data_IF_595700847739
#
_entry.id   IF_595700847739
#
_cell.length_a   1.000
_cell.length_b   1.000
_cell.length_c   1.000
_cell.angle_alpha   90.00
_cell.angle_beta   90.00
_cell.angle_gamma   90.00
#
_symmetry.space_group_name_H-M   'P 1'
#
loop_
_entity.id
_entity.type
_entity.pdbx_description
1 polymer ?
#
# COMPACT_ATOMS: atom_id res chain seq x y z
N UNK A 1 11.47 -3.22 -16.98
CA UNK A 1 9.99 -2.95 -15.90
C UNK A 1 9.27 -4.40 -16.12
N UNK A 2 8.82 -4.54 -15.55
CA UNK A 2 7.72 -5.93 -15.52
C UNK A 2 6.22 -5.54 -15.25
N UNK A 3 6.34 -4.24 -14.23
CA UNK A 3 4.88 -3.77 -13.55
C UNK A 3 3.98 -2.78 -14.17
N UNK A 4 4.31 -2.10 -15.07
CA UNK A 4 3.27 -1.63 -15.98
C UNK A 4 2.51 -2.22 -17.05
N UNK A 5 3.27 -3.50 -17.61
CA UNK A 5 2.59 -4.66 -18.23
C UNK A 5 1.51 -5.88 -17.22
N UNK A 6 2.51 -5.66 -16.02
CA UNK A 6 1.27 -6.56 -14.67
C UNK A 6 -0.39 -5.95 -14.64
N UNK A 7 0.29 -4.37 -14.75
CA UNK A 7 -1.17 -3.29 -14.54
C UNK A 7 -2.00 -3.30 -15.88
N UNK A 8 -1.18 -3.87 -17.02
CA UNK A 8 -1.61 -3.12 -18.14
C UNK A 8 -2.82 -4.80 -18.29
N UNK A 9 -2.96 -5.90 -17.95
CA UNK A 9 -3.02 -7.00 -17.74
C UNK A 9 -4.25 -7.13 -16.66
N UNK A 10 -3.88 -6.92 -15.39
CA UNK A 10 -5.03 -6.81 -14.35
C UNK A 10 -6.47 -5.32 -14.88
N UNK A 11 -5.91 -4.29 -15.47
CA UNK A 11 -6.90 -3.27 -15.37
C UNK A 11 -7.54 -3.76 -16.90
N UNK A 12 -7.09 -4.69 -18.04
CA UNK A 12 -7.59 -5.14 -18.96
C UNK A 12 -8.92 -6.12 -18.86
N UNK A 13 -8.31 -6.55 -17.38
CA UNK A 13 -9.27 -8.10 -16.99
C UNK A 13 -10.53 -7.05 -16.50
N UNK A 14 -10.34 -6.49 -15.56
CA UNK A 14 -11.37 -5.52 -14.76
C UNK A 14 -12.46 -4.88 -16.32
N UNK A 15 -11.82 -4.04 -16.50
CA UNK A 15 -12.43 -2.99 -17.87
C UNK A 15 -13.53 -3.87 -18.64
N UNK A 16 -12.76 -5.53 -18.92
CA UNK A 16 -13.68 -6.79 -19.89
C UNK A 16 -14.61 -7.42 -18.84
N UNK A 17 -14.30 -7.78 -17.91
CA UNK A 17 -15.60 -8.32 -17.04
C UNK A 17 -16.11 -8.05 -15.52
N UNK A 18 -15.32 -6.60 -15.31
CA UNK A 18 -15.69 -6.46 -14.12
C UNK A 18 -14.89 -6.40 -12.75
N UNK A 19 -14.82 -6.16 -11.36
CA UNK A 19 -13.97 -6.75 -10.43
C UNK A 19 -13.56 -5.32 -10.13
N UNK A 20 -12.47 -5.14 -9.39
CA UNK A 20 -11.66 -4.04 -8.45
C UNK A 20 -10.23 -4.54 -8.42
N UNK A 21 -9.11 -4.12 -8.28
CA UNK A 21 -7.83 -4.30 -8.03
C UNK A 21 -7.44 -3.47 -6.65
N UNK A 22 -7.09 -3.73 -5.12
CA UNK A 22 -5.83 -2.82 -4.39
C UNK A 22 -4.75 -3.00 -4.22
N UNK A 23 -3.95 -2.39 -5.03
CA UNK A 23 -2.17 -2.27 -5.07
C UNK A 23 -1.75 -1.50 -3.73
N UNK A 24 -0.69 -2.27 -2.99
CA UNK A 24 -0.27 -1.49 -1.75
C UNK A 24 1.29 -2.07 -1.78
N UNK A 25 1.71 -0.67 -1.51
CA UNK A 25 3.29 -0.66 -1.57
C UNK A 25 3.84 0.76 -0.54
N UNK A 26 5.06 0.40 -0.34
CA UNK A 26 5.73 1.69 0.07
C UNK A 26 6.18 2.56 -1.66
N UNK A 27 6.29 3.95 -1.31
CA UNK A 27 5.91 4.84 -2.76
C UNK A 27 5.41 6.07 -3.04
N UNK A 28 5.44 6.85 -3.88
CA UNK A 28 4.88 8.16 -4.20
C UNK A 28 4.39 8.15 -5.28
N UNK A 29 3.25 9.14 -5.38
CA UNK A 29 3.05 9.79 -6.93
C UNK A 29 3.63 10.24 -7.81
N UNK A 30 4.45 9.84 -8.45
CA UNK A 30 5.49 10.20 -9.43
C UNK A 30 7.06 10.42 -8.59
N UNK A 31 7.98 9.42 -9.12
CA UNK A 31 8.98 9.85 -8.37
C UNK A 31 10.02 10.68 -8.91
N UNK A 32 10.71 11.70 -7.63
CA UNK A 32 11.74 12.40 -7.50
C UNK A 32 13.19 11.76 -6.98
N UNK A 33 14.22 11.08 -8.07
CA UNK A 33 15.30 10.59 -7.62
C UNK A 33 15.48 9.08 -7.90
N UNK A 34 16.65 9.10 -7.39
CA UNK A 34 17.09 7.13 -7.21
C UNK A 34 16.16 6.87 -6.29
N UNK A 35 15.39 5.74 -6.50
CA UNK A 35 14.43 5.49 -5.79
C UNK A 35 15.62 3.96 -5.05
N UNK A 36 16.42 3.42 -5.27
CA UNK A 36 16.89 1.77 -5.73
C UNK A 36 17.82 1.98 -4.32
N UNK A 37 17.15 1.31 -3.41
CA UNK A 37 17.60 1.51 -2.06
C UNK A 37 17.85 -0.46 -1.43
N UNK A 38 18.60 -0.35 -0.79
CA UNK A 38 18.17 -1.88 0.29
C UNK A 38 18.25 -1.34 1.74
N UNK A 39 17.17 -2.47 2.11
CA UNK A 39 16.86 -2.40 3.52
C UNK A 39 17.32 -3.79 4.35
N UNK A 40 18.47 -3.82 5.45
CA UNK A 40 18.39 -4.93 6.31
C UNK A 40 18.47 -4.57 7.51
N UNK A 41 17.87 -5.47 8.05
CA UNK A 41 17.47 -5.61 9.66
C UNK A 41 16.44 -4.10 10.10
N UNK A 42 15.31 -3.96 8.76
CA UNK A 42 15.07 -2.32 9.01
C UNK A 42 15.56 -1.43 9.30
N UNK A 43 16.76 -1.21 8.45
CA UNK A 43 17.50 0.21 8.16
C UNK A 43 17.86 0.16 6.89
N UNK A 44 18.05 1.19 6.39
CA UNK A 44 18.97 1.08 5.38
C UNK A 44 19.93 0.68 4.52
N UNK A 45 20.93 0.03 3.82
CA UNK A 45 21.73 -0.37 3.84
C UNK A 45 22.55 -0.33 2.28
N UNK A 46 23.57 0.05 2.16
CA UNK A 46 24.37 0.26 0.78
C UNK A 46 23.95 -1.30 -0.38
N UNK A 47 22.92 -0.73 -1.36
CA UNK A 47 22.76 -1.94 -2.34
C UNK A 47 24.23 -2.58 -2.68
N UNK A 48 24.82 -1.99 -2.53
CA UNK A 48 26.22 -2.73 -3.06
C UNK A 48 27.47 -2.99 -2.24
N UNK A 49 27.06 -3.27 -0.77
CA UNK A 49 27.59 -3.78 0.27
C UNK A 49 27.73 -5.20 0.27
N UNK A 50 26.51 -5.89 0.28
CA UNK A 50 26.31 -7.24 0.72
C UNK A 50 25.37 -7.70 -0.32
N UNK A 51 25.72 -7.82 -1.49
CA UNK A 51 24.87 -8.16 -2.25
C UNK A 51 24.28 -9.64 -2.21
N UNK A 52 22.67 -9.82 -2.02
CA UNK A 52 21.79 -10.86 -1.56
C UNK A 52 21.60 -11.53 -0.06
N UNK A 53 21.82 -9.98 0.66
CA UNK A 53 21.84 -10.42 2.23
C UNK A 53 21.39 -9.10 2.69
N UNK A 54 20.84 -8.04 1.73
CA UNK A 54 20.04 -6.90 1.69
C UNK A 54 18.47 -7.01 1.00
N UNK A 55 17.47 -6.69 1.05
CA UNK A 55 16.37 -6.66 0.39
C UNK A 55 16.50 -5.21 -0.87
N UNK A 56 16.11 -5.43 -2.19
CA UNK A 56 16.50 -4.65 -2.54
C UNK A 56 15.15 -3.50 -3.06
N UNK A 57 15.29 -2.79 -2.32
CA UNK A 57 13.65 -2.13 -2.87
C UNK A 57 13.79 -0.78 -3.54
N UNK A 58 13.01 -0.66 -4.70
CA UNK A 58 12.64 0.43 -5.24
C UNK A 58 11.66 1.59 -4.93
N UNK A 59 11.31 2.34 -4.29
CA UNK A 59 10.04 3.03 -4.26
C UNK A 59 8.90 2.80 -5.49
N UNK A 60 7.93 2.20 -5.42
CA UNK A 60 7.09 2.58 -6.35
C UNK A 60 6.29 3.92 -6.66
N UNK A 61 6.70 4.22 -8.09
CA UNK A 61 6.08 5.42 -8.88
C UNK A 61 4.81 4.94 -9.15
N UNK A 62 3.76 5.24 -7.88
CA UNK A 62 2.43 5.21 -8.71
C UNK A 62 1.43 5.63 -9.43
N UNK A 63 2.51 6.59 -10.18
CA UNK A 63 1.53 7.74 -11.11
C UNK A 63 2.15 6.47 -12.41
N UNK A 64 3.24 5.70 -12.42
CA UNK A 64 3.42 5.15 -13.88
C UNK A 64 3.06 3.99 -14.01
N UNK A 65 2.53 3.68 -13.30
CA UNK A 65 1.58 2.27 -12.60
C UNK A 65 0.42 2.60 -13.22
N UNK A 66 -0.25 3.70 -13.00
CA UNK A 66 -1.88 3.97 -13.95
C UNK A 66 -1.87 4.38 -14.98
N UNK A 67 -1.06 4.66 -15.89
CA UNK A 67 -0.73 5.33 -17.07
C UNK A 67 -1.19 4.82 -18.41
N UNK A 68 -2.02 5.65 -18.69
CA UNK A 68 -3.16 4.71 -19.80
C UNK A 68 -4.03 3.24 -19.87
N UNK A 69 -4.18 3.35 -18.21
CA UNK A 69 -5.26 2.20 -18.19
C UNK A 69 -6.53 2.44 -18.58
N UNK A 70 -7.35 1.63 -18.97
CA UNK A 70 -8.35 1.56 -19.44
C UNK A 70 -9.60 1.65 -18.29
N UNK A 71 -9.33 1.91 -16.96
CA UNK A 71 -10.19 1.80 -15.77
C UNK A 71 -10.06 3.02 -14.78
N UNK A 72 -11.03 3.75 -14.24
CA UNK A 72 -10.60 4.29 -12.86
C UNK A 72 -10.16 4.18 -11.92
N UNK A 73 -9.30 4.98 -11.21
CA UNK A 73 -8.46 4.50 -9.90
C UNK A 73 -8.64 5.50 -8.61
N UNK A 74 -8.65 5.58 -7.39
CA UNK A 74 -8.01 6.19 -6.50
C UNK A 74 -7.14 5.62 -6.31
N UNK A 75 -6.09 6.64 -5.31
CA UNK A 75 -4.57 6.72 -4.83
C UNK A 75 -4.82 7.27 -3.25
N UNK A 76 -4.19 6.54 -1.92
CA UNK A 76 -4.64 7.46 -0.82
C UNK A 76 -3.46 6.51 0.10
N UNK A 77 -3.05 6.78 1.12
CA UNK A 77 -2.24 6.65 1.98
C UNK A 77 -3.27 4.93 2.58
N UNK A 78 -2.05 4.39 3.38
CA UNK A 78 -2.77 3.36 3.95
C UNK A 78 -3.36 3.32 5.39
N UNK A 79 -2.93 4.30 5.95
CA UNK A 79 -3.78 4.91 7.02
C UNK A 79 -5.04 5.84 6.71
N UNK A 80 -5.04 6.40 5.72
CA UNK A 80 -6.68 6.71 5.53
C UNK A 80 -7.23 5.74 5.02
N UNK A 81 -6.90 5.31 3.94
CA UNK A 81 -7.81 4.02 3.30
C UNK A 81 -8.11 2.98 4.67
N UNK A 82 -7.52 2.52 5.78
CA UNK A 82 -7.56 1.93 6.65
C UNK A 82 -8.31 2.67 7.52
N UNK A 83 -8.40 3.57 8.28
CA UNK A 83 -9.59 4.53 8.86
C UNK A 83 -10.49 4.47 8.19
N UNK A 84 -10.83 4.93 6.87
CA UNK A 84 -12.42 4.70 6.37
C UNK A 84 -13.00 3.62 5.90
N UNK A 85 -11.76 2.19 6.46
CA UNK A 85 -12.53 1.13 6.53
C UNK A 85 -13.26 0.27 7.97
N UNK A 86 -12.95 1.50 8.64
CA UNK A 86 -13.25 1.59 10.17
C UNK A 86 -12.46 0.82 11.00
N UNK A 87 -10.85 0.49 10.95
CA UNK A 87 -10.12 -0.24 11.12
C UNK A 87 -10.10 -0.22 12.79
N UNK A 88 -10.21 1.32 13.09
CA UNK A 88 -10.12 1.61 14.63
C UNK A 88 -11.28 0.88 15.85
N UNK A 89 -12.15 1.18 14.98
CA UNK A 89 -13.62 0.15 15.48
C UNK A 89 -13.80 -1.37 15.74
N UNK A 90 -13.15 -1.46 14.52
CA UNK A 90 -12.60 -3.20 14.73
C UNK A 90 -10.97 -3.32 15.85
N UNK A 91 -10.35 -3.01 15.31
CA UNK A 91 -9.31 -2.54 16.69
C UNK A 91 -9.83 -2.86 18.10
N UNK A 92 -10.25 -1.89 18.39
CA UNK A 92 -11.51 -1.40 19.97
C UNK A 92 -12.03 -2.78 19.77
N UNK A 93 -12.65 -3.00 19.24
CA UNK A 93 -13.32 -4.53 19.53
C UNK A 93 -12.72 -6.19 19.79
N UNK A 94 -11.77 -6.12 19.29
CA UNK A 94 -10.63 -6.92 19.11
C UNK A 94 -9.60 -6.61 20.59
N UNK A 95 -9.40 -5.62 21.07
CA UNK A 95 -8.99 -5.27 21.89
C UNK A 95 -9.63 -5.45 23.74
N UNK A 96 -10.93 -5.30 23.50
CA UNK A 96 -11.66 -5.80 24.60
C UNK A 96 -11.94 -7.22 25.37
N UNK A 97 -11.15 -8.36 24.87
CA UNK A 97 -10.86 -9.20 25.10
C UNK A 97 -9.55 -9.90 25.74
N UNK A 98 -8.59 -8.49 25.18
CA UNK A 98 -7.20 -9.15 25.43
C UNK A 98 -6.66 -8.45 26.64
N UNK A 99 -5.87 -9.09 27.27
CA UNK A 99 -4.95 -8.42 28.29
C UNK A 99 -3.66 -8.29 27.82
N UNK A 100 -2.76 -8.01 28.99
CA UNK A 100 -1.11 -8.08 29.20
C UNK A 100 -0.68 -7.38 28.22
N UNK A 101 0.41 -8.68 27.86
CA UNK A 101 1.49 -8.51 26.33
C UNK A 101 0.33 -8.25 25.00
N UNK A 102 -0.74 -9.44 25.22
CA UNK A 102 -1.34 -9.14 23.79
C UNK A 102 -2.25 -8.29 23.32
N UNK A 103 -2.51 -7.13 24.32
CA UNK A 103 -3.15 -6.36 24.36
C UNK A 103 -2.21 -5.36 23.52
N UNK A 104 -0.94 -5.04 24.47
CA UNK A 104 -0.37 -4.12 24.02
C UNK A 104 0.47 -4.46 22.48
N UNK A 105 0.47 -5.51 22.24
CA UNK A 105 0.88 -5.79 20.55
C UNK A 105 0.21 -5.56 19.98
N UNK A 106 -1.19 -5.72 19.90
CA UNK A 106 -2.32 -5.33 18.99
C UNK A 106 -2.48 -3.77 19.20
N UNK A 107 -2.52 -2.91 19.92
CA UNK A 107 -2.58 -1.82 20.09
C UNK A 107 -1.19 -0.92 19.32
N UNK A 108 -0.04 -1.70 19.30
CA UNK A 108 1.15 -1.39 18.60
C UNK A 108 1.13 -1.33 17.40
N UNK A 109 0.60 -2.92 17.19
CA UNK A 109 0.18 -3.30 15.63
C UNK A 109 -1.08 -2.35 15.07
N UNK A 110 -1.92 -2.19 15.73
CA UNK A 110 -2.59 -1.14 15.07
C UNK A 110 -2.17 0.66 14.62
N UNK A 111 -1.22 0.76 15.33
CA UNK A 111 -0.72 2.29 15.72
C UNK A 111 -0.03 2.44 14.07
N UNK A 112 1.31 0.96 14.74
CA UNK A 112 1.96 0.98 13.30
C UNK A 112 1.49 0.59 11.50
N UNK A 113 0.07 0.25 11.92
CA UNK A 113 -0.78 0.05 10.15
C UNK A 113 -1.06 1.36 9.93
N UNK A 114 -1.49 2.61 10.88
CA UNK A 114 -2.19 3.89 10.80
C UNK A 114 -1.75 5.00 11.19
N UNK A 115 -0.46 5.05 11.83
CA UNK A 115 -0.07 6.65 12.42
C UNK A 115 1.02 6.99 10.81
N UNK A 116 1.03 8.20 10.87
CA UNK A 116 1.63 8.69 10.32
C UNK A 116 3.30 9.17 10.00
N UNK A 117 3.25 8.75 10.92
CA UNK A 117 5.14 8.73 11.70
C UNK A 117 5.72 7.06 11.38
N UNK A 118 4.97 6.37 11.41
CA UNK A 118 4.85 4.88 10.96
C UNK A 118 4.53 4.27 9.28
N UNK A 119 3.39 3.82 9.02
CA UNK A 119 2.83 2.92 8.10
C UNK A 119 1.92 3.67 7.32
N UNK A 120 1.41 4.50 8.18
CA UNK A 120 0.31 5.25 8.16
C UNK A 120 0.49 6.37 6.37
N UNK A 121 1.29 6.83 6.37
CA UNK A 121 1.68 7.32 5.03
C UNK A 121 2.62 7.21 4.54
N UNK A 122 3.67 6.08 4.76
CA UNK A 122 5.02 5.39 4.10
C UNK A 122 4.43 4.72 3.13
N UNK A 123 2.97 3.84 3.42
CA UNK A 123 2.68 2.97 2.39
C UNK A 123 1.38 3.92 1.84
N UNK A 124 1.29 3.37 0.82
CA UNK A 124 0.05 3.73 -0.44
C UNK A 124 -0.39 2.60 -0.67
N UNK A 125 -1.76 3.09 -1.03
CA UNK A 125 -2.69 2.47 -1.79
C UNK A 125 -3.20 2.81 -3.12
N UNK A 126 -3.20 1.78 -3.97
CA UNK A 126 -4.04 2.16 -5.72
C UNK A 126 -5.36 0.99 -5.71
N UNK A 127 -6.39 1.76 -5.36
CA UNK A 127 -7.47 1.30 -5.93
C UNK A 127 -7.96 0.82 -7.78
N UNK A 128 -7.97 -0.08 -8.21
CA UNK A 128 -8.18 0.29 -9.95
C UNK A 128 -9.84 -0.48 -9.93
N UNK A 129 -10.63 0.38 -10.43
CA UNK A 129 -12.06 -0.47 -10.64
C UNK A 129 -13.18 0.04 -12.16
N UNK A 130 -13.79 -0.44 -12.34
CA UNK A 130 -14.43 -0.33 -13.35
C UNK A 130 -15.13 1.64 -13.81
N UNK A 131 -15.00 2.35 -14.84
CA UNK A 131 -14.94 3.51 -15.05
C UNK A 131 -16.79 3.85 -14.27
N UNK A 132 -17.35 2.99 -14.52
CA UNK A 132 -18.82 3.03 -14.71
C UNK A 132 -19.15 2.28 -13.06
N UNK A 133 -18.53 2.38 -12.40
CA UNK A 133 -19.22 1.70 -10.85
C UNK A 133 -18.34 3.34 -9.49
N UNK A 134 -18.72 3.37 -8.83
CA UNK A 134 -18.44 3.69 -7.53
C UNK A 134 -16.43 3.23 -7.40
N UNK A 135 -16.07 4.04 -6.36
CA UNK A 135 -14.87 3.68 -5.78
C UNK A 135 -14.91 2.56 -5.09
N UNK A 136 -14.09 1.48 -4.79
CA UNK A 136 -14.12 0.85 -3.70
C UNK A 136 -14.47 1.39 -2.17
N UNK A 137 -14.79 0.69 -1.40
CA UNK A 137 -15.08 0.82 0.01
C UNK A 137 -13.74 1.27 1.05
N UNK A 138 -13.19 2.62 1.47
CA UNK A 138 -12.39 2.78 2.01
C UNK A 138 -11.30 3.63 1.10
N UNK A 139 -11.72 3.99 -0.13
CA UNK A 139 -11.27 4.26 -1.15
C UNK A 139 -11.60 5.92 -1.61
N UNK A 140 -12.21 6.75 -0.30
CA UNK A 140 -13.14 7.81 -0.77
C UNK A 140 -12.93 8.50 0.98
#
# INVERSE_FOLDING_TARGET
>A
PAAPAIMAEVAGRIARHGGAALIVDYGDWGSRGDTFQALKGNAFADPFAEPGQADLTAHVDFAALVHRLPVSYVFTTQGQYLRALGIEARAERLAARLHGEALQSHLAATRRLTDDAEMGTLFKLLALYPQTCPPPAGSA
#
